data_IF_750956029542
#
_entry.id   IF_750956029542
#
_cell.length_a   1.000
_cell.length_b   1.000
_cell.length_c   1.000
_cell.angle_alpha   90.00
_cell.angle_beta   90.00
_cell.angle_gamma   90.00
#
_symmetry.space_group_name_H-M   'P 1'
#
loop_
_entity.id
_entity.type
_entity.pdbx_description
1 polymer ?
#
# COMPACT_ATOMS: atom_id res chain seq x y z
N UNK A 1 4.87 29.26 5.22
CA UNK A 1 5.40 28.74 6.56
C UNK A 1 6.68 28.28 6.61
N UNK A 2 7.82 28.16 7.51
CA UNK A 2 9.00 27.25 7.97
C UNK A 2 8.37 26.14 8.40
N UNK A 3 9.09 25.10 8.55
CA UNK A 3 8.62 23.47 9.38
C UNK A 3 8.53 23.99 10.78
N UNK A 4 8.07 23.64 11.85
CA UNK A 4 7.83 23.99 13.37
C UNK A 4 9.04 23.78 13.73
N UNK A 5 9.74 22.37 13.71
CA UNK A 5 11.31 22.06 13.77
C UNK A 5 12.61 22.97 13.51
N UNK A 6 12.33 23.33 12.46
CA UNK A 6 13.74 23.93 11.61
C UNK A 6 13.34 25.24 12.54
N UNK A 7 12.22 25.99 12.90
CA UNK A 7 11.79 26.90 14.07
C UNK A 7 12.32 26.93 15.14
N UNK A 8 12.19 25.99 15.42
CA UNK A 8 12.85 25.61 16.65
C UNK A 8 14.47 25.39 16.99
N UNK A 9 14.94 24.50 15.91
CA UNK A 9 16.61 24.24 15.94
C UNK A 9 17.39 25.94 15.59
N UNK A 10 16.47 26.66 14.84
CA UNK A 10 16.76 27.86 14.68
C UNK A 10 16.62 28.86 16.19
N UNK A 11 15.81 29.01 17.29
CA UNK A 11 15.33 29.68 18.24
C UNK A 11 16.53 28.91 19.50
N UNK A 12 16.88 28.06 19.24
CA UNK A 12 17.61 26.90 20.36
C UNK A 12 19.44 27.55 19.55
N UNK A 13 19.53 27.80 18.33
CA UNK A 13 20.96 28.50 18.24
C UNK A 13 20.88 29.77 18.36
N UNK A 14 19.54 30.49 18.30
CA UNK A 14 19.99 31.96 18.61
C UNK A 14 20.14 32.14 19.91
N UNK A 15 19.63 31.05 20.88
CA UNK A 15 19.71 31.41 22.41
C UNK A 15 18.37 32.01 22.98
N UNK A 16 17.49 31.95 21.95
CA UNK A 16 16.18 32.75 22.78
C UNK A 16 15.20 32.21 21.21
N UNK A 17 13.50 32.82 21.69
CA UNK A 17 12.54 32.78 20.71
C UNK A 17 12.41 34.11 19.82
N UNK A 18 12.20 34.07 18.59
CA UNK A 18 12.09 34.97 17.63
C UNK A 18 10.42 35.45 17.84
N UNK A 19 10.34 36.87 18.55
CA UNK A 19 9.02 37.27 19.40
C UNK A 19 8.77 38.54 18.58
N UNK A 20 9.86 39.43 18.06
CA UNK A 20 10.04 40.82 17.46
C UNK A 20 10.55 41.54 16.64
N UNK A 21 10.47 42.43 16.19
CA UNK A 21 11.74 43.24 14.73
C UNK A 21 12.98 42.76 15.48
N UNK A 22 13.46 43.20 16.64
CA UNK A 22 14.87 43.14 17.12
C UNK A 22 15.15 41.70 16.85
N UNK A 23 14.59 40.62 17.32
CA UNK A 23 14.92 39.54 18.00
C UNK A 23 15.25 38.85 15.89
N UNK A 24 14.45 39.33 14.77
CA UNK A 24 14.66 39.25 13.10
C UNK A 24 16.21 40.12 12.79
N UNK A 25 16.25 40.89 13.39
CA UNK A 25 17.33 41.64 13.13
C UNK A 25 18.68 41.03 13.44
N UNK A 26 18.59 40.83 14.74
CA UNK A 26 19.80 39.39 15.77
C UNK A 26 20.04 38.29 14.73
N UNK A 27 19.04 37.65 14.32
CA UNK A 27 19.05 36.74 13.73
C UNK A 27 19.00 36.50 12.29
N UNK A 28 18.92 37.77 11.89
CA UNK A 28 19.58 38.26 10.29
C UNK A 28 21.18 38.49 10.37
N UNK A 29 21.32 39.22 11.16
CA UNK A 29 23.09 39.63 11.89
C UNK A 29 24.07 37.97 11.44
N UNK A 30 23.16 37.32 12.53
CA UNK A 30 23.46 36.28 13.21
C UNK A 30 23.82 35.21 11.92
N UNK A 31 22.86 35.40 10.69
CA UNK A 31 22.93 34.04 9.88
C UNK A 31 24.24 34.82 9.16
N UNK A 32 24.23 36.01 8.70
CA UNK A 32 25.13 36.86 7.64
C UNK A 32 26.81 36.30 8.43
N UNK A 33 27.29 36.87 9.91
CA UNK A 33 27.83 36.02 10.38
C UNK A 33 28.07 34.67 10.17
N UNK A 34 27.75 33.81 10.37
CA UNK A 34 27.74 32.41 10.55
C UNK A 34 28.06 31.31 9.33
N UNK A 35 27.60 32.03 9.04
CA UNK A 35 27.38 30.92 7.03
C UNK A 35 27.52 32.43 5.47
N UNK A 36 28.00 33.58 5.84
CA UNK A 36 28.25 34.25 4.93
C UNK A 36 27.19 34.75 3.82
N UNK A 37 25.54 34.23 4.32
CA UNK A 37 24.30 34.95 3.59
C UNK A 37 22.95 35.66 4.07
N UNK A 38 23.19 36.97 3.54
CA UNK A 38 22.27 37.51 3.79
C UNK A 38 20.78 37.31 3.55
N UNK A 39 20.40 37.66 4.86
CA UNK A 39 18.38 36.79 4.47
C UNK A 39 18.12 37.94 5.28
N UNK A 40 17.20 39.31 4.77
CA UNK A 40 16.87 40.30 5.46
C UNK A 40 15.62 40.18 6.78
N UNK A 41 15.39 40.53 7.59
CA UNK A 41 15.01 40.67 8.75
C UNK A 41 13.48 40.79 8.74
N UNK A 42 13.13 41.36 7.53
CA UNK A 42 11.59 41.45 6.78
C UNK A 42 11.38 39.72 5.98
N UNK A 43 12.11 39.48 6.00
CA UNK A 43 11.95 38.01 5.21
C UNK A 43 11.42 36.77 6.39
N UNK A 44 12.56 37.29 7.31
CA UNK A 44 12.05 36.24 8.72
C UNK A 44 11.32 36.53 9.75
N UNK A 45 11.08 38.05 10.13
CA UNK A 45 9.42 38.82 10.38
C UNK A 45 8.44 37.65 9.88
N UNK A 46 8.15 37.56 8.26
CA UNK A 46 7.11 37.06 7.56
C UNK A 46 7.49 35.47 7.73
N UNK A 47 8.45 34.70 8.13
CA UNK A 47 8.64 33.40 8.10
C UNK A 47 8.18 32.80 9.57
N UNK A 48 8.25 33.60 10.54
CA UNK A 48 8.25 33.55 11.76
C UNK A 48 6.60 34.08 12.44
N UNK A 49 6.24 34.46 11.46
CA UNK A 49 4.30 34.91 12.10
C UNK A 49 4.48 36.21 11.88
N UNK A 50 5.15 36.96 11.90
CA UNK A 50 5.17 38.44 12.62
C UNK A 50 5.10 39.57 11.72
N UNK A 51 4.75 39.53 10.52
CA UNK A 51 3.88 40.05 9.70
C UNK A 51 3.10 38.82 8.31
N UNK A 52 2.18 39.33 7.85
CA UNK A 52 1.79 38.86 6.40
C UNK A 52 2.40 37.81 6.32
N UNK A 53 1.64 36.87 5.99
CA UNK A 53 2.45 35.45 5.72
C UNK A 53 2.85 35.14 4.31
N UNK A 54 4.25 35.01 4.26
CA UNK A 54 5.07 34.71 2.50
C UNK A 54 5.05 33.17 2.59
N UNK A 55 4.86 32.38 1.32
CA UNK A 55 5.54 30.87 1.05
C UNK A 55 7.12 31.17 1.01
N UNK A 56 7.64 30.41 1.65
CA UNK A 56 9.04 30.47 1.90
C UNK A 56 9.98 30.74 0.17
N UNK A 57 10.85 30.62 0.14
CA UNK A 57 11.44 30.50 -1.22
C UNK A 57 12.61 29.01 -0.93
N UNK A 58 12.65 28.37 -1.94
CA UNK A 58 13.67 27.49 -1.68
C UNK A 58 15.08 28.12 -1.14
N UNK A 59 15.38 29.26 -1.80
CA UNK A 59 17.25 29.77 -1.61
C UNK A 59 16.72 29.68 -0.22
N UNK A 60 16.11 30.36 0.75
CA UNK A 60 15.79 30.79 1.79
C UNK A 60 15.23 29.87 2.94
N UNK A 61 14.53 28.99 2.24
CA UNK A 61 14.91 27.25 3.16
C UNK A 61 16.23 26.70 3.41
N UNK A 62 16.63 26.93 2.07
CA UNK A 62 18.42 26.20 2.37
C UNK A 62 19.25 26.75 2.90
N UNK A 63 19.30 28.51 2.81
CA UNK A 63 19.95 29.02 3.78
C UNK A 63 19.60 28.77 5.42
N UNK A 64 18.47 29.01 5.82
CA UNK A 64 17.78 28.38 7.49
C UNK A 64 18.31 26.99 7.70
N UNK A 65 18.22 26.45 6.76
CA UNK A 65 18.98 24.65 7.13
C UNK A 65 20.45 24.68 7.34
N UNK A 66 20.76 25.54 6.30
CA UNK A 66 22.22 25.50 6.37
C UNK A 66 23.01 26.42 7.81
N UNK A 67 21.78 27.31 8.46
CA UNK A 67 22.41 28.20 9.58
C UNK A 67 22.60 27.22 10.72
N UNK A 68 21.43 26.60 10.95
CA UNK A 68 20.97 25.23 11.40
C UNK A 68 21.87 24.02 11.10
N UNK A 69 23.07 23.85 10.90
CA UNK A 69 23.98 22.96 10.36
C UNK A 69 23.77 21.55 9.50
N UNK A 70 22.60 22.01 8.58
CA UNK A 70 22.64 20.82 7.47
C UNK A 70 22.92 21.19 6.06
N UNK A 71 23.13 20.34 5.05
CA UNK A 71 23.72 20.65 3.56
C UNK A 71 22.43 21.63 2.85
N UNK A 72 21.39 21.56 3.59
CA UNK A 72 20.76 22.17 2.46
C UNK A 72 19.22 21.87 3.10
N UNK A 73 17.51 22.55 2.79
CA UNK A 73 16.32 21.99 3.63
C UNK A 73 16.31 20.46 3.07
N UNK A 74 16.53 19.98 1.75
CA UNK A 74 16.29 18.53 1.77
C UNK A 74 16.90 17.62 2.76
N UNK A 75 18.11 17.88 3.26
CA UNK A 75 19.39 17.14 4.35
C UNK A 75 18.28 17.25 5.60
N UNK A 76 17.62 18.63 6.14
CA UNK A 76 17.04 18.97 6.37
C UNK A 76 15.93 17.92 7.22
N UNK A 77 15.02 17.76 5.92
CA UNK A 77 13.56 17.22 5.93
C UNK A 77 13.98 15.49 6.31
N UNK A 78 14.83 14.78 5.22
CA UNK A 78 15.58 13.77 5.40
C UNK A 78 15.76 13.31 6.94
N UNK A 79 16.81 14.23 7.65
CA UNK A 79 17.14 13.67 8.69
C UNK A 79 16.30 14.11 9.87
N UNK A 80 15.53 14.78 9.73
CA UNK A 80 14.57 14.72 10.99
C UNK A 80 13.22 13.71 10.79
N UNK A 81 13.05 13.18 9.27
CA UNK A 81 12.19 12.04 9.11
C UNK A 81 12.75 10.82 9.95
N UNK A 82 14.09 10.62 9.84
CA UNK A 82 14.73 9.73 9.99
C UNK A 82 14.93 9.47 11.75
N UNK A 83 15.22 10.61 12.75
CA UNK A 83 15.15 10.76 13.85
C UNK A 83 13.66 10.68 14.17
N UNK A 84 12.87 11.30 13.83
CA UNK A 84 11.01 10.93 13.86
C UNK A 84 10.95 9.76 14.22
N UNK A 85 11.06 8.86 12.88
CA UNK A 85 11.33 7.27 12.73
C UNK A 85 12.01 6.58 13.57
N UNK A 86 12.73 6.67 14.26
CA UNK A 86 13.87 6.12 14.72
C UNK A 86 13.14 6.01 16.52
N UNK A 87 13.06 7.07 16.57
CA UNK A 87 12.18 7.39 18.29
C UNK A 87 10.62 7.07 18.09
N UNK A 88 10.05 6.76 17.06
CA UNK A 88 9.03 6.47 17.12
C UNK A 88 8.99 4.70 17.05
N UNK A 89 9.80 4.74 16.60
CA UNK A 89 10.44 2.98 16.57
C UNK A 89 10.54 2.05 17.94
N UNK A 90 11.43 3.22 18.78
CA UNK A 90 12.21 2.50 20.10
C UNK A 90 10.62 2.66 21.23
N UNK A 91 9.81 3.24 20.89
CA UNK A 91 8.68 3.94 21.41
C UNK A 91 7.93 2.95 20.93
N UNK A 92 7.28 2.16 20.38
CA UNK A 92 6.65 0.93 19.59
C UNK A 92 7.37 -0.32 20.35
N UNK A 93 8.82 -0.29 20.21
CA UNK A 93 8.92 -1.30 20.95
C UNK A 93 9.01 -1.48 21.97
N UNK A 94 9.05 -0.88 22.83
CA UNK A 94 9.02 -0.29 24.74
C UNK A 94 7.47 -0.80 25.17
N UNK A 95 6.71 -0.05 24.07
CA UNK A 95 5.24 -0.16 24.90
C UNK A 95 4.08 -1.50 24.20
N UNK A 96 5.47 -2.40 23.19
CA UNK A 96 4.73 -3.75 22.73
C UNK A 96 5.40 -4.79 23.60
N UNK A 97 6.35 -4.55 24.29
CA UNK A 97 6.89 -5.50 25.44
C UNK A 97 6.30 -5.57 26.37
N UNK A 98 5.86 -4.38 26.88
CA UNK A 98 5.37 -4.07 27.81
C UNK A 98 3.39 -4.32 27.87
N UNK A 99 3.15 -4.71 26.70
CA UNK A 99 1.82 -5.12 26.33
C UNK A 99 0.76 -4.26 27.61
N UNK A 100 0.98 -2.88 27.68
CA UNK A 100 0.15 -2.10 28.30
C UNK A 100 -0.97 -1.51 26.97
N UNK A 101 -2.12 -1.75 27.43
CA UNK A 101 -3.34 -1.45 26.67
C UNK A 101 -2.96 -0.11 26.40
N UNK A 102 -3.10 0.94 27.84
CA UNK A 102 -3.19 2.20 28.12
C UNK A 102 -2.43 3.47 27.33
N UNK A 103 -0.87 2.32 27.25
CA UNK A 103 0.20 3.40 26.73
C UNK A 103 -0.22 2.93 25.15
N UNK A 104 -0.46 1.53 24.66
CA UNK A 104 -0.54 1.83 23.30
C UNK A 104 -1.98 2.65 22.83
N UNK A 105 -3.09 2.47 22.93
CA UNK A 105 -4.08 3.58 22.57
C UNK A 105 -3.30 4.63 22.61
N UNK A 106 -2.98 5.31 23.74
CA UNK A 106 -2.45 6.57 24.12
C UNK A 106 -1.58 7.48 22.97
N UNK A 107 -0.75 6.10 22.79
CA UNK A 107 0.36 6.08 21.59
C UNK A 107 -0.42 6.60 20.07
N UNK A 108 -1.17 5.51 20.22
CA UNK A 108 -1.80 5.74 18.69
C UNK A 108 -2.49 7.26 18.14
N UNK A 109 -3.48 7.34 19.11
CA UNK A 109 -4.22 8.93 19.73
C UNK A 109 -3.15 10.16 19.93
N UNK A 110 -2.01 10.36 20.30
CA UNK A 110 -0.96 10.90 19.95
C UNK A 110 0.12 11.13 18.94
N UNK A 111 -0.05 9.94 18.06
CA UNK A 111 0.62 9.84 17.07
C UNK A 111 -0.46 10.58 15.82
N UNK A 112 -1.67 10.15 15.69
CA UNK A 112 -2.41 10.85 14.30
C UNK A 112 -2.37 12.05 15.02
N UNK A 113 -2.37 12.37 15.53
CA UNK A 113 -2.02 14.26 15.78
C UNK A 113 -1.16 14.53 15.77
N UNK A 114 0.00 14.27 15.24
CA UNK A 114 1.46 15.04 15.58
C UNK A 114 2.72 14.45 14.70
N UNK A 115 1.75 13.87 13.60
CA UNK A 115 2.85 13.13 12.97
C UNK A 115 2.13 12.98 11.43
N UNK A 116 2.86 13.65 10.89
CA UNK A 116 2.83 13.03 9.42
C UNK A 116 2.93 11.81 8.80
N UNK A 117 3.60 11.00 9.19
CA UNK A 117 3.91 9.41 9.12
C UNK A 117 2.95 8.43 10.14
N UNK A 118 2.11 8.90 10.24
CA UNK A 118 0.85 7.87 10.88
C UNK A 118 0.44 6.70 10.06
N UNK A 119 0.22 6.87 9.08
CA UNK A 119 -0.24 5.55 8.23
C UNK A 119 2.10 4.51 8.24
N UNK A 120 2.49 4.71 8.36
CA UNK A 120 3.69 4.24 9.00
C UNK A 120 3.96 3.73 10.33
N UNK A 121 3.44 4.47 11.07
CA UNK A 121 3.23 3.90 12.99
C UNK A 121 2.34 2.99 12.83
N UNK A 122 1.44 3.23 11.77
CA UNK A 122 -0.15 1.80 12.19
C UNK A 122 0.54 0.75 11.73
N UNK A 123 1.36 0.70 10.73
CA UNK A 123 1.92 -0.13 10.02
C UNK A 123 3.16 -0.78 10.70
N UNK A 124 3.72 -0.70 11.37
CA UNK A 124 4.98 -0.78 12.37
C UNK A 124 4.39 -1.37 13.79
N UNK A 125 3.63 -0.73 14.23
CA UNK A 125 2.61 -1.32 14.93
C UNK A 125 2.46 -2.45 15.34
N UNK A 126 1.19 -2.33 14.43
CA UNK A 126 0.82 -3.66 13.98
C UNK A 126 1.00 -4.70 13.36
N UNK A 127 2.34 -4.78 13.03
CA UNK A 127 3.21 -5.51 12.48
C UNK A 127 4.08 -6.35 14.03
N UNK A 128 4.41 -5.43 14.60
CA UNK A 128 5.36 -6.14 16.03
C UNK A 128 4.39 -6.64 17.16
N UNK A 129 3.06 -5.70 17.27
CA UNK A 129 1.89 -6.57 18.17
C UNK A 129 1.66 -8.26 17.43
N UNK A 130 1.64 -7.90 16.39
CA UNK A 130 1.34 -9.69 15.57
C UNK A 130 2.50 -10.38 16.00
N UNK A 131 3.79 -10.04 15.37
CA UNK A 131 4.84 -10.91 16.13
C UNK A 131 5.41 -11.64 17.23
N UNK A 132 4.51 -10.58 18.10
CA UNK A 132 4.78 -10.92 19.85
C UNK A 132 3.34 -11.54 20.19
N UNK A 133 2.32 -11.70 19.41
CA UNK A 133 1.00 -12.73 19.33
C UNK A 133 0.18 -11.63 19.76
N UNK A 134 0.25 -10.57 20.05
CA UNK A 134 -0.96 -9.76 20.72
C UNK A 134 -1.64 -9.29 20.18
N UNK A 135 -2.37 -10.25 19.79
CA UNK A 135 -4.01 -10.09 18.99
C UNK A 135 -5.02 -9.79 19.38
N UNK A 136 -5.02 -9.25 20.69
CA UNK A 136 -6.55 -8.60 21.53
C UNK A 136 -6.07 -7.48 21.28
N UNK A 137 -4.67 -6.84 21.60
CA UNK A 137 -4.26 -5.79 21.99
C UNK A 137 -4.44 -4.76 20.12
N UNK A 138 -4.39 -5.93 19.55
CA UNK A 138 -4.23 -5.21 17.95
C UNK A 138 -5.23 -4.42 17.73
N UNK A 139 -6.61 -6.22 17.67
CA UNK A 139 -7.54 -5.85 18.07
C UNK A 139 -8.50 -4.57 18.24
N UNK A 140 -8.15 -4.22 19.76
CA UNK A 140 -8.78 -3.40 20.35
C UNK A 140 -8.14 -1.39 19.35
N UNK A 141 -6.61 -1.48 18.93
CA UNK A 141 -5.87 -0.71 17.80
C UNK A 141 -6.65 -0.63 16.94
N UNK A 142 -7.37 -1.75 16.02
CA UNK A 142 -8.78 -1.84 14.86
C UNK A 142 -9.67 -0.82 15.54
N UNK A 143 -10.14 -0.99 16.60
CA UNK A 143 -11.53 -0.54 16.97
C UNK A 143 -11.22 0.97 17.43
N UNK A 144 -10.20 1.73 17.15
CA UNK A 144 -9.89 3.46 17.49
C UNK A 144 -10.65 3.88 16.20
N UNK A 145 -11.61 5.40 16.46
CA UNK A 145 -11.92 5.87 15.70
C UNK A 145 -10.49 6.51 14.76
N UNK A 146 -9.46 6.39 14.93
CA UNK A 146 -8.14 7.11 14.38
C UNK A 146 -7.86 6.27 13.14
N UNK A 147 -8.04 4.75 13.46
CA UNK A 147 -8.11 3.58 12.53
C UNK A 147 -9.32 3.22 11.85
N UNK A 148 -10.09 4.14 11.97
CA UNK A 148 -11.46 3.66 11.10
C UNK A 148 -10.90 3.98 9.57
N UNK A 149 -11.28 2.57 9.03
CA UNK A 149 -11.19 2.93 7.21
C UNK A 149 -10.98 4.01 6.45
N UNK A 150 -12.42 4.99 6.43
CA UNK A 150 -12.63 5.83 5.84
C UNK A 150 -11.67 7.46 6.36
N UNK A 151 -10.57 7.32 7.41
CA UNK A 151 -9.77 8.00 7.47
C UNK A 151 -8.22 7.80 6.55
N UNK A 152 -8.32 6.81 5.98
CA UNK A 152 -7.41 6.27 5.13
C UNK A 152 -7.90 6.62 3.35
N UNK A 153 -6.73 7.08 2.52
CA UNK A 153 -7.07 7.07 1.09
C UNK A 153 -7.01 5.67 0.48
N UNK A 154 -7.56 5.30 -0.88
CA UNK A 154 -7.40 3.63 -1.22
C UNK A 154 -6.29 2.76 -1.30
N UNK A 155 -5.18 3.92 -1.56
CA UNK A 155 -3.51 3.39 -1.60
C UNK A 155 -3.34 3.27 -0.46
N UNK A 156 -3.95 3.74 1.33
CA UNK A 156 -3.39 3.75 2.29
C UNK A 156 -3.68 2.72 2.67
N UNK A 157 -4.98 2.32 2.41
CA UNK A 157 -5.16 0.52 3.02
C UNK A 157 -5.03 0.08 2.09
N UNK A 158 -4.26 0.02 1.25
CA UNK A 158 -4.12 -0.97 0.12
C UNK A 158 -2.74 -1.16 0.97
N UNK A 159 -1.77 -0.34 0.78
CA UNK A 159 -0.66 -0.52 1.70
C UNK A 159 -0.68 -0.94 3.18
N UNK A 160 -1.58 -0.84 3.99
CA UNK A 160 -2.00 -1.21 5.56
C UNK A 160 -2.12 -2.90 4.97
N UNK A 161 -3.08 -3.21 4.24
CA UNK A 161 -3.62 -4.39 3.70
C UNK A 161 -2.22 -5.51 3.43
N UNK A 162 -1.46 -4.81 2.32
CA UNK A 162 -0.44 -5.44 1.97
C UNK A 162 0.85 -6.06 2.77
N UNK A 163 0.86 -4.81 3.74
CA UNK A 163 1.96 -4.84 4.83
C UNK A 163 1.54 -5.86 5.80
N UNK A 164 0.23 -5.63 6.57
CA UNK A 164 0.22 -6.56 7.82
C UNK A 164 -0.45 -8.17 6.80
N UNK A 165 -0.88 -8.16 6.01
CA UNK A 165 -1.23 -9.03 5.28
C UNK A 165 -0.06 -10.42 5.12
N UNK A 166 1.18 -9.75 4.31
CA UNK A 166 2.26 -10.39 4.92
C UNK A 166 2.69 -11.19 5.97
N UNK A 167 2.74 -10.61 7.13
CA UNK A 167 2.93 -11.29 8.48
C UNK A 167 1.75 -12.16 8.25
N UNK A 168 0.66 -12.09 8.66
CA UNK A 168 -0.56 -12.94 8.37
C UNK A 168 -0.26 -14.33 8.14
N UNK A 169 0.40 -14.35 6.33
CA UNK A 169 0.74 -15.34 5.79
C UNK A 169 1.55 -16.04 6.00
N UNK A 170 2.96 -15.29 6.51
CA UNK A 170 4.12 -15.87 6.76
C UNK A 170 4.07 -16.26 8.38
N UNK A 171 2.80 -16.00 9.44
CA UNK A 171 3.04 -16.55 10.22
C UNK A 171 1.34 -17.99 10.37
N UNK A 172 0.78 -17.68 9.28
CA UNK A 172 -0.15 -18.54 9.10
C UNK A 172 -1.51 -18.69 10.84
N UNK A 173 -1.36 -17.38 10.91
CA UNK A 173 -2.19 -16.75 11.91
C UNK A 173 -3.91 -17.41 11.62
N UNK A 174 -3.83 -18.78 12.45
CA UNK A 174 -5.64 -19.05 12.68
C UNK A 174 -6.52 -17.83 13.98
N UNK A 175 -5.78 -17.30 14.41
CA UNK A 175 -7.05 -16.26 15.80
C UNK A 175 -8.22 -15.67 14.68
N UNK A 176 -9.30 -15.79 15.38
CA UNK A 176 -10.61 -15.76 14.77
C UNK A 176 -10.85 -13.99 15.51
N UNK A 177 -10.11 -13.82 16.15
CA UNK A 177 -9.97 -12.40 16.98
C UNK A 177 -10.71 -11.14 16.39
N UNK A 178 -9.64 -11.20 15.33
CA UNK A 178 -10.09 -10.32 14.00
C UNK A 178 -11.41 -9.75 13.14
N UNK A 179 -12.14 -11.39 13.18
CA UNK A 179 -13.10 -11.23 12.45
C UNK A 179 -14.30 -10.60 12.67
N UNK A 180 -14.83 -10.30 13.79
CA UNK A 180 -15.44 -8.96 14.71
C UNK A 180 -15.10 -7.79 14.40
N UNK A 181 -13.85 -7.66 13.85
CA UNK A 181 -13.50 -6.17 13.72
C UNK A 181 -13.23 -5.71 12.37
N UNK A 182 -14.49 -4.62 12.11
CA UNK A 182 -15.02 -4.00 10.80
C UNK A 182 -13.63 -3.27 10.20
N UNK A 183 -13.32 -2.84 10.84
CA UNK A 183 -11.84 -1.72 10.15
C UNK A 183 -10.74 -2.84 9.82
N UNK A 184 -10.47 -3.53 10.64
CA UNK A 184 -9.56 -4.85 9.98
C UNK A 184 -9.57 -5.64 8.86
N UNK A 185 -11.06 -6.07 9.09
CA UNK A 185 -11.75 -6.32 7.90
C UNK A 185 -11.50 -5.23 6.39
N UNK A 186 -11.80 -4.35 6.30
CA UNK A 186 -11.69 -3.45 5.66
C UNK A 186 -10.56 -3.04 4.85
N UNK A 187 -9.76 -2.54 6.18
CA UNK A 187 -8.19 -2.39 5.56
C UNK A 187 -7.36 -3.71 5.37
N UNK A 188 -7.07 -4.61 6.01
CA UNK A 188 -6.90 -5.65 6.12
C UNK A 188 -7.05 -6.82 5.06
N UNK A 189 -8.12 -7.46 5.36
CA UNK A 189 -8.87 -8.82 4.46
C UNK A 189 -9.56 -8.57 3.06
N UNK A 190 -10.07 -7.25 3.16
CA UNK A 190 -10.69 -6.96 1.57
C UNK A 190 -9.21 -6.54 1.22
N UNK A 191 -8.26 -5.97 1.26
CA UNK A 191 -7.37 -5.59 0.71
C UNK A 191 -5.92 -6.61 -0.05
N UNK A 192 -5.66 -7.85 1.20
CA UNK A 192 -4.83 -8.66 0.96
C UNK A 192 -5.60 -9.95 0.65
N UNK A 193 -5.81 -10.68 -0.26
CA UNK A 193 -5.76 -12.28 -0.64
C UNK A 193 -4.55 -12.84 -0.88
N UNK A 194 -4.30 -13.64 0.32
CA UNK A 194 -3.54 -14.97 0.72
C UNK A 194 -4.09 -16.16 -0.29
N UNK A 195 -3.66 -15.47 -1.70
CA UNK A 195 -3.76 -17.05 -2.47
C UNK A 195 -3.11 -18.48 -2.32
N UNK A 196 -2.05 -18.73 -1.58
CA UNK A 196 -1.21 -19.12 -1.21
C UNK A 196 -1.83 -20.21 -0.21
N UNK A 197 -2.53 -19.77 0.66
CA UNK A 197 -3.37 -19.90 1.79
C UNK A 197 -4.94 -20.41 1.60
N UNK A 198 -5.55 -20.40 0.18
CA UNK A 198 -6.72 -19.97 -0.11
C UNK A 198 -7.98 -21.03 0.60
N UNK A 199 -6.91 -22.17 0.55
CA UNK A 199 -7.55 -23.82 0.61
C UNK A 199 -7.15 -23.98 2.59
N UNK A 200 -6.29 -23.01 3.02
CA UNK A 200 -5.77 -23.18 4.40
C UNK A 200 -6.61 -21.96 5.60
N UNK A 201 -5.84 -21.44 6.31
CA UNK A 201 -6.71 -20.36 6.93
C UNK A 201 -6.71 -19.43 6.44
N UNK A 202 -6.70 -18.80 5.27
CA UNK A 202 -7.27 -17.53 4.63
C UNK A 202 -9.26 -18.30 4.20
N UNK A 203 -9.39 -19.53 3.84
CA UNK A 203 -10.39 -19.84 4.19
C UNK A 203 -11.36 -20.11 5.08
N UNK A 204 -10.63 -20.35 5.94
CA UNK A 204 -11.22 -20.82 7.61
C UNK A 204 -11.93 -19.28 7.60
N UNK A 205 -11.18 -17.94 8.19
CA UNK A 205 -11.39 -16.79 8.21
C UNK A 205 -12.86 -16.68 7.26
N UNK A 206 -12.69 -16.55 5.66
CA UNK A 206 -14.04 -16.44 4.41
C UNK A 206 -15.11 -17.26 4.88
N UNK A 207 -14.85 -18.31 5.62
CA UNK A 207 -16.46 -18.91 5.63
C UNK A 207 -16.57 -18.55 6.94
N UNK A 208 -15.64 -17.94 8.22
CA UNK A 208 -16.50 -17.47 9.39
C UNK A 208 -17.20 -16.21 8.51
N UNK A 209 -16.17 -14.88 8.30
CA UNK A 209 -16.93 -14.18 7.81
C UNK A 209 -18.15 -14.61 6.97
N UNK A 210 -17.82 -15.27 6.13
CA UNK A 210 -19.16 -15.02 5.35
C UNK A 210 -21.09 -15.77 6.10
N UNK A 211 -20.64 -16.22 7.20
CA UNK A 211 -21.35 -16.36 8.21
C UNK A 211 -22.04 -15.54 8.99
N UNK A 212 -21.37 -14.27 9.01
CA UNK A 212 -21.86 -13.20 10.11
C UNK A 212 -21.70 -12.15 9.34
N UNK A 213 -21.72 -12.26 8.43
CA UNK A 213 -22.61 -10.59 7.05
C UNK A 213 -22.54 -9.01 7.91
N UNK A 214 -21.16 -8.90 8.34
CA UNK A 214 -21.39 -7.57 9.09
C UNK A 214 -21.78 -6.22 8.28
N UNK A 215 -21.37 -6.31 6.68
CA UNK A 215 -21.26 -5.17 5.82
C UNK A 215 -21.79 -6.03 4.10
N UNK A 216 -22.33 -5.55 3.65
CA UNK A 216 -23.12 -5.60 2.00
C UNK A 216 -21.53 -5.95 1.49
N UNK A 217 -20.60 -5.64 1.56
CA UNK A 217 -19.73 -5.53 1.01
C UNK A 217 -18.46 -6.54 1.37
N UNK A 218 -18.23 -6.63 2.41
CA UNK A 218 -17.81 -7.99 2.98
C UNK A 218 -18.95 -8.78 2.47
N UNK A 219 -19.63 -9.39 2.42
CA UNK A 219 -20.48 -10.22 2.18
C UNK A 219 -20.69 -10.64 0.45
N UNK A 220 -20.56 -9.40 -0.23
CA UNK A 220 -20.64 -9.80 -1.68
C UNK A 220 -18.69 -10.42 -1.78
N UNK A 221 -17.61 -9.93 -1.40
CA UNK A 221 -15.99 -10.20 -1.39
C UNK A 221 -16.19 -11.32 -0.95
N UNK A 222 -16.39 -12.04 0.30
CA UNK A 222 -16.81 -13.44 0.89
C UNK A 222 -17.06 -14.10 -0.20
N UNK A 223 -18.24 -14.04 -0.86
CA UNK A 223 -18.42 -14.30 -1.82
C UNK A 223 -17.79 -14.84 -3.07
N UNK A 224 -17.43 -13.83 -3.75
CA UNK A 224 -16.46 -13.55 -4.55
C UNK A 224 -15.30 -14.80 -4.57
N UNK A 225 -14.67 -14.30 -3.20
CA UNK A 225 -13.11 -15.12 -2.54
C UNK A 225 -13.50 -16.71 -2.68
N UNK A 226 -14.90 -17.42 -2.05
CA UNK A 226 -15.63 -18.81 -2.19
C UNK A 226 -15.54 -19.15 -3.61
N UNK A 227 -16.13 -18.45 -4.42
CA UNK A 227 -16.09 -19.16 -5.38
C UNK A 227 -14.99 -18.96 -6.87
N UNK A 228 -13.97 -18.21 -6.23
CA UNK A 228 -12.70 -17.85 -6.84
C UNK A 228 -11.88 -19.38 -6.71
N UNK A 229 -12.22 -19.58 -5.10
CA UNK A 229 -11.41 -21.00 -4.23
C UNK A 229 -12.25 -22.48 -5.38
N UNK A 230 -13.40 -22.20 -5.40
CA UNK A 230 -14.01 -23.14 -6.15
C UNK A 230 -13.22 -23.30 -7.60
N UNK A 231 -13.38 -22.35 -8.16
CA UNK A 231 -12.53 -22.10 -9.70
C UNK A 231 -11.41 -22.48 -9.12
N UNK A 232 -10.28 -22.20 -8.71
CA UNK A 232 -8.88 -23.27 -8.25
C UNK A 232 -8.91 -24.36 -8.08
N UNK A 233 -10.29 -24.94 -7.34
CA UNK A 233 -9.76 -26.57 -6.96
C UNK A 233 -10.82 -27.22 -7.99
N UNK A 234 -11.97 -26.68 -8.44
CA UNK A 234 -13.01 -27.40 -9.76
C UNK A 234 -13.18 -27.15 -10.83
N UNK A 235 -12.01 -25.93 -11.21
CA UNK A 235 -12.92 -25.30 -12.34
C UNK A 235 -14.15 -24.81 -12.88
N UNK A 236 -14.94 -24.46 -12.04
CA UNK A 236 -16.45 -24.46 -12.26
C UNK A 236 -16.74 -22.99 -11.51
N UNK A 237 -17.74 -22.11 -11.82
CA UNK A 237 -18.16 -20.97 -11.42
C UNK A 237 -19.60 -20.96 -11.52
N UNK A 238 -20.61 -20.45 -10.43
CA UNK A 238 -21.60 -20.42 -10.52
C UNK A 238 -22.31 -18.80 -11.46
N UNK A 239 -23.38 -19.46 -12.23
CA UNK A 239 -23.60 -18.65 -13.33
C UNK A 239 -24.64 -17.57 -12.67
N UNK A 240 -24.86 -17.65 -11.68
CA UNK A 240 -25.16 -16.15 -10.83
C UNK A 240 -23.94 -14.56 -10.94
N UNK A 241 -23.30 -15.54 -10.70
CA UNK A 241 -21.98 -14.43 -10.86
C UNK A 241 -22.34 -13.80 -12.11
N UNK A 242 -22.49 -13.98 -13.58
CA UNK A 242 -22.31 -13.66 -15.00
C UNK A 242 -23.29 -12.18 -14.48
N UNK A 243 -23.95 -11.78 -13.92
CA UNK A 243 -24.86 -10.88 -13.75
C UNK A 243 -23.84 -9.63 -12.86
N UNK A 244 -23.01 -10.29 -12.26
CA UNK A 244 -22.64 -8.83 -11.25
C UNK A 244 -22.61 -7.79 -11.51
N UNK A 245 -22.80 -6.81 -11.07
CA UNK A 245 -22.50 -5.20 -11.57
C UNK A 245 -21.50 -4.68 -10.26
N UNK A 246 -20.86 -3.98 -10.92
CA UNK A 246 -19.57 -3.19 -9.91
C UNK A 246 -20.28 -1.83 -9.74
N UNK A 247 -19.83 -1.70 -8.22
CA UNK A 247 -20.70 -0.63 -7.44
C UNK A 247 -19.16 0.48 -7.43
N UNK A 248 -19.60 1.30 -8.01
CA UNK A 248 -18.25 2.61 -8.21
C UNK A 248 -18.22 2.78 -6.95
N UNK A 249 -18.78 2.86 -5.60
CA UNK A 249 -18.51 2.91 -4.24
C UNK A 249 -17.50 2.18 -3.09
N UNK A 250 -16.94 0.86 -3.85
CA UNK A 250 -16.27 -0.17 -3.27
C UNK A 250 -14.83 0.06 -3.41
N UNK A 251 -13.73 -0.47 -2.73
CA UNK A 251 -12.22 -0.37 -3.43
C UNK A 251 -11.79 -0.61 -4.97
N UNK A 252 -11.20 -0.26 -5.27
CA UNK A 252 -11.22 -0.51 -6.70
C UNK A 252 -10.33 -2.34 -7.28
N UNK A 253 -9.71 -2.39 -5.96
CA UNK A 253 -9.51 -3.62 -6.04
C UNK A 253 -9.60 -5.07 -5.89
N UNK A 254 -11.14 -4.18 -4.79
CA UNK A 254 -12.32 -5.68 -4.70
C UNK A 254 -12.81 -5.69 -6.08
N UNK A 255 -13.28 -3.84 -6.40
CA UNK A 255 -13.91 -4.19 -7.83
C UNK A 255 -13.26 -5.49 -9.18
N UNK A 256 -11.99 -5.41 -8.76
CA UNK A 256 -11.05 -6.14 -9.32
C UNK A 256 -11.48 -7.95 -9.13
N UNK A 257 -11.56 -8.36 -8.08
CA UNK A 257 -11.94 -9.27 -7.47
C UNK A 257 -13.28 -9.53 -8.33
N UNK A 258 -14.18 -8.94 -8.23
CA UNK A 258 -15.37 -9.13 -8.93
C UNK A 258 -15.96 -9.44 -9.77
N UNK A 259 -15.03 -8.59 -10.74
CA UNK A 259 -14.33 -8.70 -12.14
C UNK A 259 -13.85 -10.33 -12.43
N UNK A 260 -12.77 -10.57 -11.61
CA UNK A 260 -12.52 -11.78 -11.73
C UNK A 260 -13.15 -12.57 -12.09
N UNK A 261 -14.48 -12.77 -11.14
CA UNK A 261 -15.43 -13.81 -10.74
C UNK A 261 -16.22 -13.61 -11.77
N UNK A 262 -16.58 -12.83 -12.47
CA UNK A 262 -17.71 -12.17 -13.82
C UNK A 262 -17.22 -12.78 -14.66
N UNK A 263 -15.89 -12.66 -15.24
CA UNK A 263 -15.09 -13.07 -16.34
C UNK A 263 -15.06 -14.79 -16.18
N UNK A 264 -14.95 -15.50 -15.61
CA UNK A 264 -14.61 -17.30 -14.95
C UNK A 264 -16.60 -17.89 -15.47
N UNK A 265 -17.36 -17.21 -14.51
CA UNK A 265 -18.70 -17.15 -14.74
C UNK A 265 -19.30 -17.04 -16.70
N UNK A 266 -18.76 -15.88 -17.40
CA UNK A 266 -18.91 -15.85 -18.29
C UNK A 266 -17.90 -16.61 -19.62
N UNK A 267 -17.29 -17.75 -18.59
CA UNK A 267 -16.76 -18.73 -19.65
C UNK A 267 -15.95 -17.96 -20.91
N UNK A 268 -15.22 -16.41 -20.49
CA UNK A 268 -14.97 -15.38 -21.42
C UNK A 268 -15.63 -15.28 -22.85
N UNK A 269 -16.43 -15.42 -22.92
CA UNK A 269 -17.59 -14.79 -24.06
C UNK A 269 -17.86 -13.35 -23.39
N UNK A 270 -17.44 -12.63 -24.50
CA UNK A 270 -17.89 -11.50 -24.14
C UNK A 270 -17.25 -10.18 -23.71
N UNK A 271 -16.31 -10.64 -23.59
CA UNK A 271 -14.69 -9.95 -22.64
C UNK A 271 -14.57 -8.33 -22.79
N UNK A 272 -14.73 -8.35 -23.65
CA UNK A 272 -14.42 -6.62 -24.38
C UNK A 272 -15.65 -5.67 -23.82
N UNK A 273 -16.74 -5.91 -23.29
CA UNK A 273 -17.72 -4.88 -23.05
C UNK A 273 -17.08 -4.67 -21.17
N UNK A 274 -17.08 -5.75 -20.88
CA UNK A 274 -17.20 -6.15 -19.46
C UNK A 274 -16.07 -5.62 -19.02
N UNK A 275 -14.79 -5.62 -19.85
CA UNK A 275 -13.37 -4.89 -19.44
C UNK A 275 -13.37 -3.46 -19.40
N UNK A 276 -14.01 -2.93 -20.48
CA UNK A 276 -14.61 -1.58 -21.05
C UNK A 276 -15.46 -0.88 -19.42
N UNK A 277 -16.80 -1.58 -19.45
CA UNK A 277 -17.18 -1.16 -18.19
C UNK A 277 -16.23 -0.61 -16.59
N UNK A 278 -15.28 -1.90 -16.70
CA UNK A 278 -14.62 -1.93 -15.52
C UNK A 278 -13.69 -0.71 -16.14
N UNK A 279 -12.77 -0.79 -16.71
CA UNK A 279 -11.97 0.26 -17.11
C UNK A 279 -12.90 1.89 -16.97
N UNK A 280 -13.60 2.15 -17.38
CA UNK A 280 -14.32 3.45 -17.71
C UNK A 280 -14.92 3.70 -15.70
N UNK A 281 -15.47 3.08 -14.94
CA UNK A 281 -15.60 2.99 -13.75
C UNK A 281 -14.23 3.85 -13.32
N UNK A 282 -13.03 2.84 -13.45
CA UNK A 282 -11.89 3.20 -12.63
C UNK A 282 -10.58 4.44 -13.50
N UNK A 283 -11.33 4.87 -14.52
CA UNK A 283 -10.81 5.20 -15.44
C UNK A 283 -9.69 6.83 -14.95
N UNK A 284 -10.43 7.48 -13.42
CA UNK A 284 -9.71 8.65 -12.67
C UNK A 284 -8.23 8.15 -11.83
N UNK A 285 -8.39 6.68 -12.20
CA UNK A 285 -7.44 5.77 -11.62
C UNK A 285 -6.08 5.29 -12.68
N UNK A 286 -6.40 5.97 -13.86
CA UNK A 286 -5.21 5.64 -14.78
C UNK A 286 -3.68 4.88 -14.10
N UNK A 287 -3.29 6.14 -13.62
CA UNK A 287 -1.71 6.24 -13.23
C UNK A 287 -1.74 4.30 -12.13
N UNK A 288 -2.79 4.13 -11.52
CA UNK A 288 -2.75 3.24 -10.66
C UNK A 288 -3.16 1.79 -11.13
N UNK A 289 -3.70 1.59 -12.41
CA UNK A 289 -4.07 0.61 -12.89
C UNK A 289 -3.51 -0.45 -12.70
N UNK A 290 -1.92 -0.69 -12.92
CA UNK A 290 -1.37 -2.04 -12.03
C UNK A 290 -1.48 -2.28 -11.12
N UNK A 291 -1.78 -1.01 -10.06
CA UNK A 291 -2.16 -1.88 -8.63
C UNK A 291 -3.14 -2.24 -8.22
N UNK A 292 -4.55 -1.82 -9.25
CA UNK A 292 -6.02 -1.96 -8.95
C UNK A 292 -6.15 -3.48 -9.39
N UNK A 293 -5.35 -3.71 -10.83
CA UNK A 293 -5.58 -4.33 -11.92
C UNK A 293 -4.98 -6.03 -11.37
N UNK A 294 -4.18 -5.98 -10.30
CA UNK A 294 -3.59 -7.19 -9.90
C UNK A 294 -4.14 -8.21 -9.72
N UNK A 295 -5.94 -8.27 -9.37
CA UNK A 295 -6.15 -9.82 -9.62
C UNK A 295 -6.65 -9.97 -11.04
N UNK A 296 -6.51 -9.42 -11.62
CA UNK A 296 -6.88 -9.72 -13.69
C UNK A 296 -5.35 -10.53 -13.55
N UNK A 297 -4.24 -10.19 -13.06
CA UNK A 297 -3.28 -10.96 -13.76
C UNK A 297 -3.37 -12.33 -13.40
N UNK A 298 -3.63 -12.54 -12.18
CA UNK A 298 -4.05 -14.02 -11.69
C UNK A 298 -4.89 -14.81 -12.52
N UNK A 299 -6.49 -14.19 -12.88
CA UNK A 299 -7.50 -14.29 -13.57
C UNK A 299 -6.94 -14.91 -14.91
N UNK A 300 -6.25 -14.05 -15.48
CA UNK A 300 -5.34 -13.90 -16.88
C UNK A 300 -4.46 -15.40 -16.98
N UNK A 301 -3.67 -16.01 -16.29
CA UNK A 301 -2.70 -16.72 -15.85
C UNK A 301 -3.99 -17.88 -15.87
N UNK A 302 -4.21 -18.16 -14.63
CA UNK A 302 -5.53 -19.27 -14.04
C UNK A 302 -6.53 -19.68 -15.22
N UNK A 303 -6.75 -18.83 -15.68
CA UNK A 303 -7.55 -18.91 -16.99
C UNK A 303 -7.34 -19.51 -18.67
N UNK A 304 -6.00 -18.98 -18.82
CA UNK A 304 -5.03 -19.09 -19.95
C UNK A 304 -5.88 -18.04 -20.71
N UNK A 305 -6.59 -16.89 -20.48
CA UNK A 305 -7.58 -16.13 -21.11
C UNK A 305 -6.50 -15.11 -21.85
N UNK A 306 -6.33 -15.41 -23.35
CA UNK A 306 -5.65 -14.99 -23.95
C UNK A 306 -5.89 -13.09 -24.32
N UNK A 307 -7.59 -12.78 -24.53
CA UNK A 307 -8.03 -11.88 -24.92
C UNK A 307 -7.57 -11.25 -23.60
N UNK A 308 -7.68 -11.48 -22.90
CA UNK A 308 -7.72 -10.53 -21.21
C UNK A 308 -6.00 -10.05 -20.70
N UNK A 309 -5.52 -10.65 -21.22
CA UNK A 309 -3.77 -11.27 -21.16
C UNK A 309 -3.29 -9.97 -22.14
N UNK A 310 -3.93 -9.85 -23.31
CA UNK A 310 -3.54 -8.67 -24.15
C UNK A 310 -3.98 -7.33 -23.84
N UNK A 311 -5.41 -7.17 -23.05
CA UNK A 311 -5.88 -5.99 -23.18
C UNK A 311 -4.70 -5.73 -21.71
N UNK A 312 -4.82 -6.52 -20.97
CA UNK A 312 -3.82 -6.21 -19.78
C UNK A 312 -2.62 -5.64 -20.23
N UNK A 313 -1.79 -6.42 -20.85
CA UNK A 313 -0.82 -5.65 -21.80
C UNK A 313 -0.72 -4.27 -22.61
N UNK A 314 -1.67 -4.09 -23.35
CA UNK A 314 -1.73 -2.63 -23.77
C UNK A 314 -1.95 -1.73 -23.01
N UNK A 315 -3.00 -1.43 -21.84
CA UNK A 315 -3.09 -0.69 -21.04
C UNK A 315 -2.15 -0.10 -20.09
N UNK A 316 -1.13 -1.01 -19.61
CA UNK A 316 -0.35 -1.14 -18.67
C UNK A 316 0.88 -0.27 -19.06
N UNK A 317 0.81 0.86 -18.77
CA UNK A 317 2.26 2.03 -19.04
C UNK A 317 3.77 1.80 -17.91
N UNK A 318 4.06 1.24 -18.31
CA UNK A 318 5.17 0.45 -16.99
C UNK A 318 6.18 1.46 -16.61
N UNK A 319 6.50 2.23 -17.93
CA UNK A 319 7.24 3.77 -17.88
C UNK A 319 6.63 4.69 -16.30
N UNK A 320 5.36 4.39 -16.68
CA UNK A 320 5.27 5.56 -15.68
C UNK A 320 4.56 5.19 -13.65
N UNK A 321 5.07 3.76 -14.11
CA UNK A 321 4.95 2.95 -12.71
C UNK A 321 5.50 3.01 -12.07
N UNK A 322 7.20 2.98 -12.91
CA UNK A 322 8.32 2.17 -11.54
C UNK A 322 8.81 2.61 -10.84
N UNK A 323 7.95 4.29 -10.75
CA UNK A 323 8.55 4.49 -9.17
C UNK A 323 8.32 4.15 -7.61
N UNK A 324 6.72 3.17 -7.50
CA UNK A 324 6.26 2.93 -6.77
C UNK A 324 6.98 1.45 -5.86
N UNK A 325 7.60 1.62 -5.15
CA UNK A 325 7.90 0.48 -4.55
C UNK A 325 7.57 -0.83 -4.39
N UNK A 326 6.46 -0.50 -3.29
CA UNK A 326 5.22 -1.59 -3.23
C UNK A 326 4.74 -2.21 -4.77
N UNK A 327 5.03 -1.77 -5.98
CA UNK A 327 4.40 -2.00 -6.75
C UNK A 327 5.35 -2.82 -7.58
N UNK A 328 6.57 -2.97 -7.12
CA UNK A 328 7.40 -3.82 -8.22
C UNK A 328 7.02 -5.61 -7.54
N UNK A 329 6.87 -5.74 -6.51
CA UNK A 329 6.15 -6.81 -6.28
C UNK A 329 4.90 -7.49 -7.07
N UNK A 330 4.10 -6.68 -7.40
CA UNK A 330 2.98 -6.87 -8.70
C UNK A 330 3.50 -7.00 -9.91
N UNK A 331 4.57 -6.29 -10.56
CA UNK A 331 5.43 -6.64 -11.51
C UNK A 331 5.98 -7.65 -11.86
N UNK A 332 5.91 -8.40 -10.68
CA UNK A 332 6.45 -10.08 -10.61
C UNK A 332 5.37 -10.79 -11.68
N UNK A 333 3.80 -10.59 -11.73
CA UNK A 333 2.79 -11.50 -11.68
C UNK A 333 2.46 -10.55 -13.37
N UNK A 334 2.62 -9.72 -13.36
CA UNK A 334 2.18 -8.57 -14.72
C UNK A 334 4.05 -9.39 -15.92
N UNK A 335 5.03 -9.35 -15.15
CA UNK A 335 6.22 -10.20 -16.14
C UNK A 335 5.86 -11.32 -16.38
N UNK A 336 5.29 -12.28 -15.51
CA UNK A 336 5.01 -13.86 -15.52
C UNK A 336 3.79 -13.91 -16.55
N UNK A 337 2.28 -13.10 -16.71
CA UNK A 337 1.71 -13.26 -17.90
C UNK A 337 1.56 -13.00 -18.59
N UNK A 338 2.66 -11.66 -19.08
CA UNK A 338 3.17 -11.45 -20.29
C UNK A 338 4.22 -12.00 -20.85
N UNK A 339 5.29 -12.76 -20.34
CA UNK A 339 5.76 -13.91 -20.77
C UNK A 339 5.34 -15.14 -21.33
N UNK A 340 4.16 -15.60 -20.21
CA UNK A 340 2.97 -16.42 -20.72
C UNK A 340 2.21 -16.01 -21.88
N UNK A 341 1.81 -14.70 -21.93
CA UNK A 341 1.18 -14.54 -23.45
C UNK A 341 2.07 -14.82 -24.56
N UNK A 342 3.43 -14.04 -24.67
CA UNK A 342 3.99 -14.46 -25.70
C UNK A 342 4.44 -15.56 -25.94
N UNK A 343 4.77 -16.75 -24.81
CA UNK A 343 5.17 -18.10 -25.32
C UNK A 343 3.81 -18.69 -25.64
N UNK A 344 2.32 -18.54 -25.65
CA UNK A 344 1.26 -18.86 -25.95
C UNK A 344 1.32 -18.23 -27.56
N UNK A 345 1.81 -17.32 -28.04
CA UNK A 345 1.58 -16.06 -29.38
C UNK A 345 2.67 -16.44 -30.24
N UNK A 346 3.77 -17.49 -29.93
CA UNK A 346 4.71 -18.00 -30.22
C UNK A 346 6.49 -16.26 -30.34
N UNK A 347 6.48 -15.57 -30.04
CA UNK A 347 6.58 -14.23 -29.97
C UNK A 347 8.15 -14.63 -28.89
N UNK A 348 9.59 -15.40 -28.95
CA UNK A 348 10.43 -15.94 -28.59
C UNK A 348 10.84 -14.48 -28.39
N UNK A 349 11.35 -13.29 -28.61
CA UNK A 349 12.24 -12.11 -28.55
C UNK A 349 11.09 -11.66 -27.36
N UNK A 350 9.84 -11.30 -27.60
CA UNK A 350 9.31 -10.74 -26.23
C UNK A 350 9.10 -11.28 -25.13
N UNK A 351 8.73 -12.53 -25.34
CA UNK A 351 9.14 -13.88 -23.87
C UNK A 351 10.04 -13.68 -23.43
N UNK A 352 11.44 -13.68 -23.86
CA UNK A 352 12.73 -13.77 -23.25
C UNK A 352 12.89 -12.50 -22.64
N UNK A 353 12.53 -11.53 -23.43
CA UNK A 353 12.11 -10.16 -22.76
C UNK A 353 11.94 -10.01 -20.93
N UNK A 354 10.68 -10.60 -21.05
CA UNK A 354 9.96 -10.55 -19.81
C UNK A 354 10.06 -11.73 -19.12
N UNK A 355 10.86 -12.63 -19.53
CA UNK A 355 11.51 -13.93 -18.59
C UNK A 355 12.40 -12.90 -18.02
N UNK A 356 13.35 -12.86 -18.74
CA UNK A 356 14.81 -11.46 -17.89
C UNK A 356 13.65 -10.50 -16.94
N UNK A 357 12.93 -9.89 -16.94
CA UNK A 357 12.48 -8.95 -16.17
C UNK A 357 11.92 -9.91 -15.13
N UNK A 358 11.50 -10.68 -15.20
CA UNK A 358 10.63 -11.45 -14.19
C UNK A 358 12.03 -11.61 -13.20
N UNK A 359 13.07 -12.84 -13.61
CA UNK A 359 14.25 -13.48 -13.23
C UNK A 359 14.84 -12.26 -12.35
N UNK A 360 15.08 -11.24 -13.11
CA UNK A 360 15.62 -9.90 -12.34
C UNK A 360 14.90 -9.38 -11.15
N UNK A 361 14.01 -9.70 -10.99
CA UNK A 361 12.78 -9.10 -10.06
C UNK A 361 12.47 -9.44 -9.00
N UNK A 362 12.65 -11.16 -9.38
CA UNK A 362 12.37 -12.04 -8.12
C UNK A 362 13.58 -12.39 -7.28
N UNK A 363 14.60 -11.62 -7.68
CA UNK A 363 16.03 -12.06 -7.09
C UNK A 363 16.12 -11.16 -5.70
N UNK A 364 15.23 -9.58 -6.16
CA UNK A 364 15.45 -8.81 -5.65
C UNK A 364 14.13 -9.12 -4.23
N UNK A 365 13.38 -9.16 -4.70
CA UNK A 365 11.72 -9.53 -4.43
C UNK A 365 11.00 -10.67 -4.02
N UNK A 366 10.78 -11.42 -3.05
CA UNK A 366 10.74 -13.07 -3.11
C UNK A 366 9.40 -13.42 -2.68
N UNK A 367 8.51 -13.59 -3.70
CA UNK A 367 7.23 -14.52 -4.63
C UNK A 367 7.37 -15.61 -4.18
N UNK A 368 7.90 -16.28 -3.49
CA UNK A 368 7.92 -18.15 -3.95
C UNK A 368 6.85 -18.88 -3.64
N UNK A 369 5.71 -18.15 -2.95
CA UNK A 369 4.25 -18.53 -2.45
C UNK A 369 3.44 -18.39 -3.81
N UNK A 370 3.58 -17.63 -4.47
CA UNK A 370 2.37 -17.02 -5.35
C UNK A 370 3.52 -17.59 -6.82
N UNK A 371 4.30 -17.92 -6.63
CA UNK A 371 5.25 -19.15 -8.01
C UNK A 371 4.76 -19.86 -7.69
N UNK A 372 4.74 -20.63 -6.63
CA UNK A 372 4.23 -22.19 -6.48
C UNK A 372 2.72 -22.46 -6.88
N UNK A 373 1.41 -21.50 -6.58
CA UNK A 373 0.55 -21.55 -7.05
C UNK A 373 0.36 -21.65 -8.75
N UNK A 374 0.92 -20.91 -9.08
CA UNK A 374 1.39 -20.51 -10.56
C UNK A 374 2.14 -21.28 -11.27
N UNK A 375 2.88 -21.94 -11.05
CA UNK A 375 3.71 -22.89 -11.12
C UNK A 375 3.16 -24.32 -11.35
N UNK A 376 2.12 -24.43 -10.82
CA UNK A 376 1.71 -25.65 -10.75
C UNK A 376 0.47 -25.60 -11.79
N UNK A 377 -0.07 -24.24 -12.24
CA UNK A 377 -0.55 -23.92 -13.55
C UNK A 377 0.23 -23.93 -14.43
N UNK A 378 1.54 -23.16 -14.41
CA UNK A 378 2.58 -23.50 -15.36
C UNK A 378 3.24 -25.15 -15.91
N UNK A 379 3.20 -25.84 -14.81
CA UNK A 379 3.65 -27.10 -15.29
C UNK A 379 2.80 -28.20 -15.71
N UNK A 380 1.72 -28.06 -15.59
CA UNK A 380 0.17 -28.74 -15.66
C UNK A 380 -0.11 -27.91 -17.13
N UNK A 381 0.60 -26.83 -18.01
CA UNK A 381 0.40 -26.92 -19.23
C UNK A 381 1.56 -26.95 -20.04
N UNK A 382 2.88 -27.17 -19.56
CA UNK A 382 3.76 -27.83 -20.46
C UNK A 382 3.78 -29.24 -20.57
N UNK A 383 3.36 -30.09 -19.34
CA UNK A 383 3.18 -31.50 -19.58
C UNK A 383 1.85 -32.03 -20.87
N UNK A 384 0.85 -31.03 -21.09
CA UNK A 384 0.24 -31.32 -22.35
C UNK A 384 0.28 -30.97 -23.18
N UNK A 385 1.44 -30.13 -23.50
CA UNK A 385 1.70 -29.43 -24.99
C UNK A 385 3.18 -29.88 -25.80
N UNK A 386 3.82 -31.17 -24.47
CA UNK A 386 4.68 -31.94 -25.59
C UNK A 386 4.51 -33.00 -25.20
N UNK A 387 4.14 -33.55 -26.98
CA UNK A 387 3.82 -34.86 -27.08
C UNK A 387 4.96 -35.64 -27.15
N UNK A 388 5.02 -37.09 -26.33
CA UNK A 388 6.02 -37.68 -26.05
C UNK A 388 7.03 -37.98 -27.41
#
# INVERSE_FOLDING_TARGET
MIHPILKKKIEIRLGQKVLNRGDCELLSNLILETIDIEISYNTIRRLFGLAVNVKASKKTLNTLAKFVGYKNYIHFMQTHLEEETQNLSILIFRVVYQADKAEVIKLVQTTKISSENFLNFVIILSRELLYNKHYDLLNQVFELDELAYDNFSYSEVLFIGNAIGLVLRKQQIKNKVFLDNTNFLRCVYLTFVDYSNINGYYADWTTAINKNKKTKELEVFTKAILEFREFLNKRTVKDSFKKLAFNTTLHPILCSRLLSVKIMANKYDNLEPILDEYYQIHSKHKSKILEYSFELFITAITTKNMVLMRYIINIIDLGKNQHLFFLKDRLNLFYLMAMFYYKLTKNNAKKNKYLKLFILNTIRYSYKDYIKLLQDVFLYSEARTEPL
#
